data_IF_301550521295
#
_entry.id   IF_301550521295
#
_cell.length_a   1.000
_cell.length_b   1.000
_cell.length_c   1.000
_cell.angle_alpha   90.00
_cell.angle_beta   90.00
_cell.angle_gamma   90.00
#
_symmetry.space_group_name_H-M   'P 1'
#
loop_
_entity.id
_entity.type
_entity.pdbx_description
1 polymer ?
#
# COMPACT_ATOMS: atom_id res chain seq x y z
N UNK A 1 3.98 14.75 10.97
CA UNK A 1 4.53 13.56 10.27
C UNK A 1 5.71 13.92 9.56
N UNK A 2 6.28 12.55 10.50
CA UNK A 2 7.72 12.45 10.21
C UNK A 2 8.37 12.25 8.23
N UNK A 3 8.72 13.03 8.04
CA UNK A 3 9.13 12.78 6.49
C UNK A 3 10.11 11.69 6.51
N UNK A 4 9.35 10.81 5.61
CA UNK A 4 9.84 9.55 5.40
C UNK A 4 11.26 9.28 4.65
N UNK A 5 12.21 9.55 5.25
CA UNK A 5 13.52 9.26 4.67
C UNK A 5 13.73 8.45 2.92
N UNK A 6 13.23 8.70 2.32
CA UNK A 6 12.84 8.25 1.06
C UNK A 6 13.86 7.74 0.55
N UNK A 7 14.32 6.00 1.03
CA UNK A 7 14.88 5.06 -0.06
C UNK A 7 14.24 5.71 -1.29
N UNK A 8 14.68 6.51 -2.15
CA UNK A 8 13.96 6.99 -3.88
C UNK A 8 13.99 5.29 -4.27
N UNK A 9 12.97 4.33 -4.11
CA UNK A 9 12.73 3.64 -4.89
C UNK A 9 12.52 4.73 -6.27
N UNK A 10 13.20 3.87 -7.33
CA UNK A 10 13.23 4.14 -8.55
C UNK A 10 11.72 4.12 -9.04
N UNK A 11 11.26 5.18 -9.69
CA UNK A 11 9.78 5.25 -10.50
C UNK A 11 9.37 4.49 -10.93
N UNK A 12 10.08 3.11 -11.65
CA UNK A 12 10.25 2.26 -12.71
C UNK A 12 9.62 0.85 -11.44
N UNK A 13 10.23 1.28 -10.36
CA UNK A 13 9.98 -0.12 -9.40
C UNK A 13 8.97 0.24 -8.20
N UNK A 14 8.25 1.93 -8.47
CA UNK A 14 7.08 1.89 -7.49
C UNK A 14 5.83 1.61 -8.56
N UNK A 15 6.03 1.98 -10.08
CA UNK A 15 4.82 1.45 -10.99
C UNK A 15 4.81 -0.07 -11.01
N UNK A 16 5.50 -1.05 -10.93
CA UNK A 16 5.77 -2.05 -11.03
C UNK A 16 5.01 -2.86 -9.58
N UNK A 17 5.15 -2.02 -8.47
CA UNK A 17 4.95 -2.70 -6.92
C UNK A 17 3.57 -2.00 -7.07
N UNK A 18 3.00 -0.65 -8.00
CA UNK A 18 1.59 -0.51 -7.75
C UNK A 18 0.60 -1.38 -8.35
N UNK A 19 1.48 -1.83 -9.65
CA UNK A 19 0.59 -2.73 -10.45
C UNK A 19 -0.13 -4.16 -9.74
N UNK A 20 1.36 -4.90 -9.50
CA UNK A 20 1.15 -6.09 -8.13
C UNK A 20 -0.01 -5.65 -7.60
N UNK A 21 -0.10 -4.75 -7.01
CA UNK A 21 -0.78 -4.05 -5.56
C UNK A 21 -2.39 -4.06 -6.57
N UNK A 22 -2.26 -3.21 -7.47
CA UNK A 22 -3.75 -3.40 -8.18
C UNK A 22 -4.55 -4.88 -8.64
N UNK A 23 -3.39 -5.63 -9.18
CA UNK A 23 -3.69 -7.27 -9.35
C UNK A 23 -3.85 -7.86 -8.26
N UNK A 24 -3.67 -7.58 -6.68
CA UNK A 24 -3.98 -8.29 -5.97
C UNK A 24 -3.15 -9.30 -5.49
N UNK A 25 -1.50 -8.83 -6.10
CA UNK A 25 -0.83 -10.08 -5.55
C UNK A 25 -0.26 -9.25 -4.45
N UNK A 26 0.87 -10.55 -3.62
CA UNK A 26 0.89 -10.16 -2.20
C UNK A 26 2.68 -9.32 -2.56
N UNK A 27 2.62 -8.78 -1.24
CA UNK A 27 3.98 -7.91 -0.96
C UNK A 27 5.07 -8.65 -1.19
N UNK A 28 4.89 -9.96 -0.72
CA UNK A 28 5.76 -10.75 -0.96
C UNK A 28 6.26 -11.43 -2.08
N UNK A 29 5.73 -11.63 -3.05
CA UNK A 29 6.20 -11.86 -4.45
C UNK A 29 6.12 -10.52 -5.54
N UNK A 30 5.79 -9.49 -5.04
CA UNK A 30 6.09 -8.11 -5.58
C UNK A 30 7.16 -8.13 -5.24
N UNK A 31 7.52 -8.21 -4.06
CA UNK A 31 9.22 -7.99 -3.69
C UNK A 31 10.05 -8.75 -4.44
N UNK A 32 10.14 -9.72 -5.20
CA UNK A 32 11.14 -10.80 -5.43
C UNK A 32 11.07 -10.44 -7.05
N UNK A 33 9.73 -9.90 -8.13
CA UNK A 33 9.49 -9.25 -9.06
C UNK A 33 9.77 -8.24 -9.35
N UNK A 34 10.12 -7.49 -8.36
CA UNK A 34 10.63 -6.26 -8.50
C UNK A 34 12.01 -5.92 -8.17
N UNK A 35 12.61 -7.24 -7.10
CA UNK A 35 14.34 -6.52 -6.78
C UNK A 35 14.18 -5.85 -5.63
N UNK A 36 12.94 -5.87 -4.41
CA UNK A 36 12.78 -4.98 -3.94
C UNK A 36 13.29 -5.35 -2.48
N UNK A 37 13.45 -4.91 -1.00
CA UNK A 37 13.62 -5.74 0.44
C UNK A 37 12.35 -5.99 0.41
N UNK A 38 11.89 -6.74 1.41
CA UNK A 38 10.58 -7.58 1.39
C UNK A 38 9.77 -6.75 2.35
N UNK A 39 11.21 -5.89 3.59
CA UNK A 39 10.26 -5.29 4.48
C UNK A 39 9.33 -4.09 3.49
N UNK A 40 10.86 -3.22 2.76
CA UNK A 40 10.58 -2.24 1.71
C UNK A 40 8.78 -2.13 1.14
N UNK A 41 8.91 -3.24 0.43
CA UNK A 41 7.22 -3.88 -0.10
C UNK A 41 6.36 -3.91 0.89
N UNK A 42 6.19 -4.32 1.69
CA UNK A 42 5.17 -4.60 2.78
C UNK A 42 4.81 -3.02 3.19
N UNK A 43 5.65 -2.53 3.79
CA UNK A 43 5.19 -0.89 3.88
C UNK A 43 4.88 -0.20 3.10
N UNK A 44 5.38 -0.48 1.16
CA UNK A 44 4.53 0.08 0.61
C UNK A 44 3.29 0.15 0.23
N UNK A 45 3.27 -1.34 0.50
CA UNK A 45 1.59 -2.13 0.38
C UNK A 45 0.70 -1.49 1.26
N UNK A 46 1.61 -1.35 2.74
CA UNK A 46 0.61 -0.84 3.86
C UNK A 46 -0.03 0.31 3.63
N UNK A 47 0.90 1.41 3.01
CA UNK A 47 0.69 3.19 3.18
C UNK A 47 -0.32 3.09 1.73
N UNK A 48 0.00 2.31 0.64
CA UNK A 48 -1.15 2.12 -0.35
C UNK A 48 -2.25 2.10 0.00
N UNK A 49 -2.97 1.14 1.34
CA UNK A 49 -3.91 0.82 1.92
C UNK A 49 -4.30 1.92 2.48
N UNK A 50 -3.68 2.72 3.34
CA UNK A 50 -3.92 3.71 4.42
C UNK A 50 -4.71 4.87 3.49
N UNK A 51 -3.72 5.37 2.20
CA UNK A 51 -4.35 6.37 1.17
C UNK A 51 -5.53 5.93 0.75
N UNK A 52 -5.79 4.52 0.31
CA UNK A 52 -6.98 3.98 -0.23
C UNK A 52 -8.10 4.40 0.69
N UNK A 53 -7.70 3.62 2.12
CA UNK A 53 -8.71 4.07 2.79
C UNK A 53 -9.13 5.07 3.44
N UNK A 54 -8.27 6.42 2.75
CA UNK A 54 -8.20 7.71 3.76
C UNK A 54 -9.19 8.29 2.42
N UNK A 55 -9.11 8.05 0.87
CA UNK A 55 -9.73 8.44 0.26
C UNK A 55 -11.37 8.38 0.27
N UNK A 56 -11.17 6.58 0.00
CA UNK A 56 -12.59 6.27 0.22
C UNK A 56 -13.12 6.34 1.65
N UNK A 57 -12.94 7.11 2.22
CA UNK A 57 -13.21 7.67 3.81
C UNK A 57 -13.52 9.12 3.75
N UNK A 58 -13.15 9.83 2.73
CA UNK A 58 -13.30 11.39 2.20
C UNK A 58 -14.24 11.35 1.25
N UNK A 59 -14.10 10.38 0.20
CA UNK A 59 -15.26 10.14 -0.89
C UNK A 59 -16.86 10.03 -0.41
N UNK A 60 -16.69 8.75 0.61
CA UNK A 60 -18.33 8.45 1.16
C UNK A 60 -18.69 8.98 1.69
N UNK A 61 -18.23 10.32 2.74
CA UNK A 61 -18.97 11.16 3.16
C UNK A 61 -19.30 11.02 4.94
N UNK A 62 -18.43 9.61 5.05
CA UNK A 62 -19.65 9.15 6.36
C UNK A 62 -18.38 8.86 6.65
N UNK A 63 -17.43 9.62 8.19
CA UNK A 63 -16.58 9.34 9.16
C UNK A 63 -16.42 7.95 9.36
N UNK A 64 -15.73 7.57 9.31
CA UNK A 64 -15.06 6.14 9.62
C UNK A 64 -15.98 5.41 10.66
N UNK A 65 -16.99 5.04 10.30
CA UNK A 65 -17.81 4.20 11.46
C UNK A 65 -18.17 3.02 10.49
N UNK A 66 -17.84 2.57 9.28
CA UNK A 66 -17.95 1.32 8.48
C UNK A 66 -17.24 0.86 7.23
N UNK A 67 -15.97 0.88 7.42
CA UNK A 67 -15.12 0.17 6.22
C UNK A 67 -13.77 -0.92 6.74
N UNK A 68 -14.21 -1.38 8.21
CA UNK A 68 -14.01 -2.77 8.82
C UNK A 68 -14.73 -3.61 9.13
N UNK A 69 -14.66 -4.28 7.97
CA UNK A 69 -15.07 -5.99 8.12
C UNK A 69 -14.23 -6.61 8.30
N UNK A 70 -12.93 -6.88 8.73
CA UNK A 70 -11.94 -7.52 8.95
C UNK A 70 -11.04 -7.54 9.89
N UNK A 71 -11.43 -7.59 11.57
CA UNK A 71 -11.02 -7.98 12.64
C UNK A 71 -12.00 -8.47 13.02
N UNK A 72 -11.90 -9.97 13.28
CA UNK A 72 -12.27 -10.92 13.98
C UNK A 72 -12.81 -12.43 14.01
N UNK A 73 -11.55 -12.86 13.64
CA UNK A 73 -11.29 -14.20 13.90
C UNK A 73 -9.52 -14.56 14.57
#
# INVERSE_FOLDING_TARGET
MGSMRKRRLSHYKQDRLTEHFASGSTARTAAILCGVDRKTAAFYFLRLREIIAYELAAQSGAGFHCVFPFSGM
#
